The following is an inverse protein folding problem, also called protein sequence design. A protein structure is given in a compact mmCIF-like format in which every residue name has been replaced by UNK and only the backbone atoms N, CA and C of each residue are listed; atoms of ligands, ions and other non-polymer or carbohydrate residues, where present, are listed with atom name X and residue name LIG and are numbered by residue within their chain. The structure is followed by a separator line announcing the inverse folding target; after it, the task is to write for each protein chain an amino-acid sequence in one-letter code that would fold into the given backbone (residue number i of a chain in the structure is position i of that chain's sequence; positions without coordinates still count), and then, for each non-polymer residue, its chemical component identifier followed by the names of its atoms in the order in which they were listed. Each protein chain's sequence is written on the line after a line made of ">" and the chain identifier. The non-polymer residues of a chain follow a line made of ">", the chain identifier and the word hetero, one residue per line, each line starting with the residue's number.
data_IF_477669457076
#
_entry.id   IF_477669457076
#
_cell.length_a   1.000
_cell.length_b   1.000
_cell.length_c   1.000
_cell.angle_alpha   90.00
_cell.angle_beta   90.00
_cell.angle_gamma   90.00
#
_symmetry.space_group_name_H-M   'P 1'
#
loop_
_entity.id
_entity.type
_entity.pdbx_description
1 polymer ?
#
# COMPACT_ATOMS: atom_id res chain seq x y z
N UNK A 1 -10.85 -16.48 17.25
CA UNK A 1 -11.84 -15.73 16.53
C UNK A 1 -11.97 -14.15 16.42
N UNK A 2 -10.27 -13.73 16.53
CA UNK A 2 -9.82 -11.98 16.69
C UNK A 2 -9.06 -11.81 15.21
N UNK A 3 -9.17 -12.34 14.21
CA UNK A 3 -8.65 -11.99 13.40
C UNK A 3 -9.07 -11.44 12.25
N UNK A 4 -10.93 -11.28 12.67
CA UNK A 4 -12.02 -11.20 10.99
C UNK A 4 -12.05 -9.46 11.01
N UNK A 5 -11.74 -8.75 11.87
CA UNK A 5 -11.97 -7.76 11.85
C UNK A 5 -11.20 -6.24 11.47
N UNK A 6 -10.10 -6.75 10.65
CA UNK A 6 -8.95 -5.65 10.35
C UNK A 6 -8.78 -5.07 8.84
N UNK A 7 -10.04 -6.37 8.23
CA UNK A 7 -9.87 -6.36 6.75
C UNK A 7 -10.79 -5.03 6.19
N UNK A 8 -11.81 -4.91 7.46
CA UNK A 8 -13.27 -4.22 6.84
C UNK A 8 -13.14 -2.69 6.43
N UNK A 9 -11.64 -2.41 7.62
CA UNK A 9 -11.71 -0.78 7.79
C UNK A 9 -11.10 -0.25 6.28
N UNK A 10 -10.52 -0.93 6.01
CA UNK A 10 -9.61 0.00 4.73
C UNK A 10 -10.46 0.57 3.33
N UNK A 11 -11.81 0.18 2.90
CA UNK A 11 -12.29 0.72 1.88
C UNK A 11 -12.99 1.58 2.27
N UNK A 12 -13.33 2.04 4.17
CA UNK A 12 -13.94 3.41 4.72
C UNK A 12 -13.35 4.76 4.45
N UNK A 13 -12.33 4.78 4.02
CA UNK A 13 -11.13 5.90 4.23
C UNK A 13 -10.90 7.34 3.30
N UNK A 14 -11.62 6.74 1.61
CA UNK A 14 -11.54 6.88 0.81
C UNK A 14 -12.63 8.52 0.59
N UNK A 15 -13.65 8.38 0.82
CA UNK A 15 -15.14 9.10 0.87
C UNK A 15 -15.13 10.56 2.05
N UNK A 16 -13.72 10.71 3.07
CA UNK A 16 -14.23 11.67 3.93
C UNK A 16 -13.41 12.67 3.71
N UNK A 17 -12.16 13.03 2.72
CA UNK A 17 -11.52 14.00 1.86
C UNK A 17 -12.00 14.74 1.62
N UNK A 18 -13.26 14.87 0.99
CA UNK A 18 -13.70 15.98 0.06
C UNK A 18 -15.50 16.93 0.16
N UNK A 19 -15.40 16.64 1.95
CA UNK A 19 -17.08 16.97 2.02
C UNK A 19 -16.64 18.55 3.23
N UNK A 20 -15.58 18.63 3.82
CA UNK A 20 -15.19 19.41 4.95
C UNK A 20 -14.59 20.76 4.25
N UNK A 21 -15.60 22.03 3.43
CA UNK A 21 -14.91 22.79 3.16
C UNK A 21 -16.33 23.85 3.14
N UNK A 22 -16.96 23.87 3.78
CA UNK A 22 -18.40 25.04 3.86
C UNK A 22 -19.01 25.35 5.52
N UNK A 23 -18.48 26.43 5.90
CA UNK A 23 -19.41 27.15 7.33
C UNK A 23 -19.34 26.44 8.50
N UNK A 24 -18.04 27.06 9.13
CA UNK A 24 -18.84 27.60 10.69
C UNK A 24 -18.77 29.11 10.76
N UNK A 25 -19.91 29.79 10.76
CA UNK A 25 -20.17 31.19 11.14
C UNK A 25 -20.13 31.21 12.45
N UNK A 26 -19.50 31.00 13.40
CA UNK A 26 -19.91 31.91 14.80
C UNK A 26 -19.56 33.27 14.74
N UNK A 27 -20.64 33.93 15.15
CA UNK A 27 -20.83 35.34 15.58
C UNK A 27 -20.27 35.67 16.80
N UNK A 28 -19.08 36.63 16.86
CA UNK A 28 -19.37 37.60 17.69
C UNK A 28 -19.12 39.43 16.88
N UNK A 29 -19.88 40.21 17.17
CA UNK A 29 -20.22 41.07 17.04
C UNK A 29 -19.24 41.87 17.59
N UNK A 30 -18.13 42.62 17.18
CA UNK A 30 -17.90 44.23 17.15
C UNK A 30 -17.20 44.74 16.13
N UNK A 31 -18.36 45.83 15.95
CA UNK A 31 -17.74 46.84 14.71
C UNK A 31 -16.75 47.67 14.63
N UNK A 32 -16.35 47.43 13.27
CA UNK A 32 -15.56 48.37 12.80
C UNK A 32 -15.50 48.62 10.86
N UNK A 33 -16.21 49.76 10.73
CA UNK A 33 -16.59 50.05 8.92
C UNK A 33 -14.91 50.31 8.10
N UNK A 34 -14.79 49.46 7.47
CA UNK A 34 -13.49 50.35 6.93
C UNK A 34 -13.93 49.36 5.08
N UNK A 35 -13.77 50.14 4.52
CA UNK A 35 -13.44 50.11 2.99
C UNK A 35 -13.59 48.94 2.21
N UNK A 36 -14.37 49.06 0.69
CA UNK A 36 -13.89 48.00 -0.24
C UNK A 36 -13.12 48.08 -0.76
N UNK A 37 -12.58 47.41 -1.34
CA UNK A 37 -11.65 47.05 -2.19
C UNK A 37 -11.86 45.57 -2.88
N UNK A 38 -12.11 45.09 -4.21
CA UNK A 38 -11.71 44.08 -5.20
C UNK A 38 -10.97 42.79 -5.45
N UNK A 39 -11.59 42.19 -6.02
CA UNK A 39 -11.29 41.10 -6.63
C UNK A 39 -10.85 39.85 -6.48
N UNK A 40 -11.66 39.18 -6.44
CA UNK A 40 -12.25 37.30 -6.72
C UNK A 40 -11.84 36.61 -7.92
N UNK A 41 -10.41 37.10 -8.20
CA UNK A 41 -9.93 35.99 -8.92
C UNK A 41 -10.59 34.28 -8.46
N UNK A 42 -11.73 34.21 -8.80
CA UNK A 42 -12.66 32.90 -8.60
C UNK A 42 -11.90 31.56 -10.14
N UNK A 43 -10.78 31.14 -10.03
CA UNK A 43 -10.40 30.03 -11.41
C UNK A 43 -11.84 29.21 -10.93
N UNK A 44 -12.29 29.38 -12.26
CA UNK A 44 -13.48 28.29 -12.35
C UNK A 44 -12.55 26.72 -13.10
N UNK A 45 -12.29 25.77 -12.64
CA UNK A 45 -12.02 24.96 -13.22
C UNK A 45 -13.87 24.12 -13.89
N UNK A 46 -13.25 24.89 -15.32
CA UNK A 46 -14.27 24.40 -16.39
C UNK A 46 -15.56 22.81 -15.62
N UNK A 47 -16.94 23.24 -15.46
CA UNK A 47 -17.64 22.16 -15.13
C UNK A 47 -18.05 20.90 -15.98
N UNK A 48 -17.06 21.51 -17.39
CA UNK A 48 -17.05 20.03 -18.12
C UNK A 48 -15.89 18.90 -17.60
N UNK A 49 -15.04 19.35 -16.64
CA UNK A 49 -14.02 18.07 -16.52
C UNK A 49 -14.23 17.63 -15.35
N UNK A 50 -15.35 18.24 -14.84
CA UNK A 50 -15.90 17.32 -13.28
C UNK A 50 -16.81 16.38 -13.96
N UNK A 51 -17.48 16.42 -14.79
CA UNK A 51 -19.11 15.67 -15.17
C UNK A 51 -18.02 14.47 -16.22
N UNK A 52 -16.90 14.58 -16.92
CA UNK A 52 -15.92 13.65 -17.12
C UNK A 52 -15.70 12.37 -16.59
N UNK A 53 -15.05 12.80 -15.32
CA UNK A 53 -14.40 12.19 -14.31
C UNK A 53 -15.47 11.25 -13.94
N UNK A 54 -16.65 11.74 -13.50
CA UNK A 54 -17.67 11.60 -12.61
C UNK A 54 -18.27 10.73 -13.74
N UNK A 55 -18.49 10.53 -14.71
CA UNK A 55 -18.36 9.55 -15.77
C UNK A 55 -17.96 8.51 -15.94
N UNK A 56 -16.60 8.92 -15.99
CA UNK A 56 -15.67 7.65 -15.72
C UNK A 56 -15.81 6.83 -14.17
N UNK A 57 -15.88 7.48 -13.24
CA UNK A 57 -15.97 6.52 -12.29
C UNK A 57 -17.10 5.73 -11.81
N UNK A 58 -17.95 6.09 -12.66
CA UNK A 58 -19.61 5.61 -12.92
C UNK A 58 -19.37 4.14 -13.73
N UNK A 59 -18.60 4.00 -14.47
CA UNK A 59 -18.24 3.24 -15.75
C UNK A 59 -17.08 2.11 -14.95
N UNK A 60 -15.94 2.37 -13.53
CA UNK A 60 -15.17 2.12 -12.85
C UNK A 60 -16.05 1.12 -12.07
N UNK A 61 -17.05 1.75 -11.55
CA UNK A 61 -17.60 0.60 -10.70
C UNK A 61 -18.77 -0.11 -10.99
N UNK A 62 -19.13 0.57 -12.32
CA UNK A 62 -20.17 -0.79 -13.30
C UNK A 62 -19.12 -1.92 -13.13
N UNK A 63 -17.95 -1.82 -13.82
CA UNK A 63 -16.93 -2.40 -14.14
C UNK A 63 -16.22 -3.75 -12.92
N UNK A 64 -16.28 -2.91 -12.04
CA UNK A 64 -15.69 -3.53 -10.96
C UNK A 64 -16.45 -4.35 -10.07
N UNK A 65 -18.23 -4.05 -10.11
CA UNK A 65 -19.42 -5.52 -9.92
C UNK A 65 -19.31 -6.25 -10.80
N UNK A 66 -19.24 -6.74 -12.05
CA UNK A 66 -19.27 -7.64 -12.97
C UNK A 66 -17.75 -8.03 -12.76
N UNK A 67 -16.86 -8.29 -12.38
CA UNK A 67 -15.50 -8.54 -12.21
C UNK A 67 -15.69 -9.49 -10.68
N UNK A 68 -16.59 -9.08 -9.73
CA UNK A 68 -16.60 -9.63 -8.54
C UNK A 68 -17.46 -11.09 -8.66
N UNK A 69 -18.45 -11.46 -9.70
CA UNK A 69 -19.20 -12.20 -10.24
C UNK A 69 -18.41 -12.70 -10.90
N UNK A 70 -17.50 -12.62 -11.67
CA UNK A 70 -16.39 -13.05 -12.59
C UNK A 70 -15.70 -13.97 -11.73
N UNK A 71 -15.06 -13.18 -10.77
CA UNK A 71 -13.85 -14.38 -9.50
C UNK A 71 -14.96 -15.17 -8.81
N UNK A 72 -16.11 -14.79 -8.63
CA UNK A 72 -16.85 -15.70 -7.75
C UNK A 72 -17.48 -16.74 -8.39
N UNK A 73 -17.34 -16.86 -10.29
CA UNK A 73 -17.68 -18.22 -10.70
C UNK A 73 -16.36 -18.83 -10.54
N UNK A 74 -14.86 -18.06 -11.09
CA UNK A 74 -13.99 -19.11 -11.37
C UNK A 74 -13.44 -19.54 -9.87
N UNK A 75 -13.37 -19.21 -8.66
CA UNK A 75 -13.52 -19.51 -7.36
C UNK A 75 -14.20 -21.24 -7.42
N UNK A 76 -15.57 -20.98 -7.72
CA UNK A 76 -16.22 -22.19 -7.84
C UNK A 76 -15.77 -23.45 -9.02
N UNK A 77 -14.44 -23.20 -9.64
CA UNK A 77 -14.36 -24.01 -10.87
C UNK A 77 -12.78 -24.51 -10.21
N UNK A 78 -11.94 -24.12 -9.33
CA UNK A 78 -10.84 -24.34 -8.46
C UNK A 78 -11.08 -25.92 -7.90
N UNK A 79 -12.31 -26.20 -8.27
CA UNK A 79 -12.45 -27.81 -7.95
C UNK A 79 -12.14 -29.03 -9.40
N UNK A 80 -11.50 -27.99 -10.35
CA UNK A 80 -10.70 -28.74 -11.64
C UNK A 80 -9.37 -29.47 -10.88
N UNK A 81 -9.54 -29.86 -9.96
CA UNK A 81 -8.18 -30.52 -9.25
C UNK A 81 -8.41 -32.00 -9.79
N UNK A 82 -9.78 -32.25 -10.17
CA UNK A 82 -10.58 -34.09 -10.80
C UNK A 82 -9.70 -33.71 -12.42
N UNK A 83 -9.51 -33.04 -13.55
CA UNK A 83 -8.73 -32.48 -14.57
C UNK A 83 -7.39 -33.01 -14.57
N UNK A 84 -7.12 -33.44 -13.58
CA UNK A 84 -5.66 -34.46 -13.69
C UNK A 84 -5.96 -35.70 -13.63
N UNK A 85 -6.80 -36.13 -12.24
CA UNK A 85 -7.33 -36.88 -12.44
C UNK A 85 -7.08 -37.88 -13.59
N UNK A 86 -9.02 -36.97 -14.32
CA UNK A 86 -9.56 -37.65 -15.19
C UNK A 86 -8.42 -38.15 -16.12
N UNK A 87 -7.93 -37.20 -16.77
CA UNK A 87 -6.68 -37.13 -18.03
C UNK A 87 -5.66 -38.69 -17.63
N UNK A 88 -5.41 -38.86 -16.43
CA UNK A 88 -4.56 -40.20 -16.02
C UNK A 88 -5.73 -41.80 -16.59
N UNK A 89 -6.87 -41.39 -15.92
CA UNK A 89 -7.80 -42.57 -15.35
C UNK A 89 -7.64 -42.68 -17.43
N UNK A 90 -8.19 -41.58 -18.59
CA UNK A 90 -8.44 -41.67 -19.95
C UNK A 90 -7.06 -42.13 -20.46
N UNK A 91 -5.89 -42.08 -20.39
CA UNK A 91 -4.90 -42.23 -20.78
C UNK A 91 -4.37 -43.73 -20.50
N UNK A 92 -5.15 -44.45 -18.59
CA UNK A 92 -5.11 -45.57 -18.54
C UNK A 92 -5.76 -46.76 -19.66
N UNK A 93 -6.77 -45.99 -19.75
CA UNK A 93 -8.04 -46.64 -20.57
C UNK A 93 -7.74 -46.65 -21.60
N UNK A 94 -7.39 -45.95 -22.78
CA UNK A 94 -7.19 -45.95 -23.62
C UNK A 94 -5.58 -46.52 -24.63
N UNK A 95 -4.71 -46.64 -23.82
CA UNK A 95 -3.36 -47.57 -23.73
C UNK A 95 -3.41 -48.80 -23.10
N UNK A 96 -4.17 -49.28 -22.76
CA UNK A 96 -4.20 -50.56 -22.10
C UNK A 96 -4.52 -51.87 -23.05
N UNK A 97 -4.15 -51.94 -24.35
CA UNK A 97 -4.46 -52.97 -25.30
C UNK A 97 -4.58 -54.45 -24.65
N UNK A 98 -4.09 -54.73 -23.17
CA UNK A 98 -4.34 -56.15 -22.58
C UNK A 98 -5.74 -56.27 -21.78
N UNK A 99 -6.77 -55.38 -22.42
CA UNK A 99 -7.75 -55.97 -21.33
C UNK A 99 -8.51 -56.76 -21.73
N UNK A 100 -8.33 -58.02 -21.77
CA UNK A 100 -9.21 -59.08 -21.94
C UNK A 100 -10.82 -59.02 -20.93
N UNK A 101 -11.65 -59.00 -21.76
CA UNK A 101 -13.37 -59.25 -21.04
C UNK A 101 -13.29 -58.85 -19.94
N UNK A 102 -12.63 -57.51 -19.32
CA UNK A 102 -13.41 -57.46 -17.87
C UNK A 102 -14.81 -56.53 -18.23
N UNK A 103 -16.31 -57.08 -17.63
CA UNK A 103 -17.68 -56.98 -18.36
C UNK A 103 -17.95 -55.80 -17.29
N UNK A 104 -17.43 -54.51 -18.05
CA UNK A 104 -18.03 -53.51 -17.40
C UNK A 104 -19.44 -53.15 -17.14
N UNK A 105 -20.13 -53.54 -15.69
CA UNK A 105 -21.54 -53.12 -15.78
C UNK A 105 -22.21 -52.18 -16.52
N UNK A 106 -23.46 -52.10 -17.39
CA UNK A 106 -23.89 -51.46 -18.59
C UNK A 106 -24.53 -50.05 -17.55
N UNK A 107 -24.12 -50.22 -16.43
CA UNK A 107 -24.21 -48.71 -15.41
C UNK A 107 -23.53 -48.16 -15.39
N UNK A 108 -22.30 -48.01 -14.81
CA UNK A 108 -21.28 -47.93 -15.28
C UNK A 108 -20.79 -46.82 -16.56
N UNK A 109 -21.31 -47.67 -17.68
CA UNK A 109 -20.87 -46.95 -19.11
C UNK A 109 -21.94 -45.68 -19.47
N UNK A 110 -23.17 -46.01 -18.61
CA UNK A 110 -23.88 -44.42 -18.92
C UNK A 110 -23.59 -43.53 -17.54
N UNK A 111 -23.03 -44.00 -16.78
CA UNK A 111 -22.35 -42.60 -15.95
C UNK A 111 -21.25 -42.29 -16.24
N UNK A 112 -20.32 -43.09 -16.89
CA UNK A 112 -18.90 -42.59 -17.63
C UNK A 112 -19.43 -41.65 -18.87
N UNK A 113 -20.45 -41.92 -19.74
CA UNK A 113 -21.00 -40.81 -20.66
C UNK A 113 -21.68 -39.58 -20.36
N UNK A 114 -22.63 -39.82 -19.27
CA UNK A 114 -22.70 -38.41 -18.79
C UNK A 114 -21.92 -37.26 -18.18
N UNK A 115 -20.76 -37.77 -17.17
CA UNK A 115 -19.72 -37.07 -17.11
C UNK A 115 -18.89 -36.92 -18.45
N UNK A 116 -18.83 -37.39 -19.30
CA UNK A 116 -18.22 -37.03 -20.51
C UNK A 116 -18.99 -35.82 -21.24
N UNK A 117 -20.46 -36.11 -21.39
CA UNK A 117 -20.83 -34.57 -21.80
C UNK A 117 -21.14 -33.69 -20.75
N UNK A 118 -21.20 -33.96 -19.22
CA UNK A 118 -21.13 -32.61 -18.14
C UNK A 118 -19.51 -31.81 -18.44
N UNK A 119 -18.61 -32.91 -18.56
CA UNK A 119 -17.37 -31.97 -18.93
C UNK A 119 -17.47 -31.20 -20.36
N UNK A 120 -17.94 -31.70 -21.18
CA UNK A 120 -17.92 -31.18 -22.62
C UNK A 120 -18.75 -29.93 -22.34
N UNK A 121 -19.84 -29.06 -21.44
CA UNK A 121 -20.13 -28.48 -21.61
C UNK A 121 -19.53 -27.32 -20.22
N UNK A 122 -19.10 -27.71 -19.83
CA UNK A 122 -18.21 -26.99 -18.42
C UNK A 122 -16.70 -26.87 -19.54
N UNK A 123 -16.06 -27.49 -20.51
CA UNK A 123 -15.37 -26.57 -21.12
C UNK A 123 -15.58 -25.93 -22.31
N UNK A 124 -16.94 -25.69 -22.78
CA UNK A 124 -17.68 -24.52 -23.22
C UNK A 124 -17.57 -23.67 -22.81
N UNK A 125 -17.98 -23.90 -21.33
CA UNK A 125 -18.72 -22.35 -20.61
C UNK A 125 -16.98 -21.89 -20.06
N UNK A 126 -15.87 -22.53 -20.23
CA UNK A 126 -14.70 -22.09 -19.51
C UNK A 126 -14.11 -21.44 -20.80
N UNK A 127 -14.39 -21.83 -22.06
CA UNK A 127 -13.63 -20.90 -23.54
C UNK A 127 -14.54 -19.66 -23.56
N UNK A 128 -16.22 -19.57 -22.98
CA UNK A 128 -16.52 -17.86 -23.04
C UNK A 128 -15.72 -18.02 -21.64
N UNK A 129 -15.36 -18.13 -20.72
CA UNK A 129 -14.88 -17.32 -19.56
C UNK A 129 -13.77 -16.64 -19.54
N UNK A 130 -13.00 -17.56 -20.43
CA UNK A 130 -11.33 -17.16 -21.37
C UNK A 130 -11.64 -16.14 -22.19
N UNK A 131 -12.66 -15.81 -22.95
CA UNK A 131 -12.87 -14.85 -23.69
C UNK A 131 -12.85 -13.73 -23.26
N UNK A 132 -13.86 -13.87 -22.38
CA UNK A 132 -14.61 -12.80 -21.28
C UNK A 132 -13.57 -11.88 -20.32
N UNK A 133 -12.69 -12.53 -19.87
CA UNK A 133 -11.58 -12.23 -19.31
C UNK A 133 -10.56 -11.40 -20.44
N UNK A 134 -10.01 -12.27 -21.38
CA UNK A 134 -9.06 -11.35 -21.97
C UNK A 134 -9.87 -10.23 -22.80
N UNK A 135 -11.20 -10.22 -23.32
CA UNK A 135 -11.91 -8.80 -23.19
C UNK A 135 -11.41 -8.17 -21.96
N UNK A 136 -11.77 -8.16 -20.65
CA UNK A 136 -11.38 -7.36 -19.27
C UNK A 136 -10.09 -6.70 -19.10
N UNK A 137 -9.15 -7.64 -19.76
CA UNK A 137 -8.00 -7.51 -19.68
C UNK A 137 -7.78 -6.53 -20.68
N UNK A 138 -7.67 -6.06 -21.72
CA UNK A 138 -7.86 -5.44 -22.68
C UNK A 138 -8.25 -3.62 -22.60
N UNK A 139 -9.16 -4.23 -22.02
CA UNK A 139 -10.06 -3.15 -21.46
C UNK A 139 -9.51 -2.24 -20.16
N UNK A 140 -8.91 -3.14 -19.62
CA UNK A 140 -8.23 -2.71 -18.71
C UNK A 140 -6.92 -1.65 -18.89
N UNK A 141 -6.42 -2.36 -19.71
CA UNK A 141 -5.34 -2.00 -20.52
C UNK A 141 -5.23 -0.22 -21.05
N UNK A 142 -6.31 -0.64 -22.04
CA UNK A 142 -6.73 1.05 -22.68
C UNK A 142 -7.39 1.96 -21.51
N UNK A 143 -8.28 1.52 -20.12
CA UNK A 143 -7.91 2.15 -18.86
C UNK A 143 -7.00 3.16 -18.70
N UNK A 144 -5.74 1.82 -17.98
CA UNK A 144 -4.36 2.67 -17.84
C UNK A 144 -3.81 3.52 -18.49
N UNK A 145 -4.19 3.64 -20.27
CA UNK A 145 -3.31 4.08 -20.68
C UNK A 145 -4.26 5.38 -21.00
N UNK A 146 -5.67 5.55 -20.66
CA UNK A 146 -6.05 6.72 -20.40
C UNK A 146 -6.36 7.61 -19.50
N UNK A 147 -5.97 6.97 -18.29
CA UNK A 147 -5.04 7.50 -17.34
C UNK A 147 -4.25 8.52 -17.18
N UNK A 148 -3.36 7.35 -17.92
CA UNK A 148 -1.88 8.04 -18.25
C UNK A 148 -2.16 9.40 -18.93
N UNK A 149 -2.99 9.36 -19.92
CA UNK A 149 -3.41 10.32 -20.93
C UNK A 149 -3.14 11.64 -20.28
N UNK A 150 -4.76 11.28 -19.19
CA UNK A 150 -5.12 12.48 -18.70
C UNK A 150 -4.24 13.06 -17.42
N UNK A 151 -3.75 12.18 -16.70
CA UNK A 151 -2.15 12.66 -15.68
C UNK A 151 -1.15 13.76 -16.21
N UNK A 152 -1.33 13.50 -17.85
CA UNK A 152 -0.27 14.26 -18.78
C UNK A 152 -1.12 15.37 -18.75
N UNK A 153 -1.68 15.74 -19.48
CA UNK A 153 -2.59 16.86 -19.79
C UNK A 153 -2.78 17.63 -18.86
N UNK A 154 -3.19 17.21 -17.48
CA UNK A 154 -3.22 17.86 -15.85
C UNK A 154 -2.19 18.07 -15.73
N UNK A 155 -0.95 17.69 -15.72
CA UNK A 155 0.47 18.41 -15.85
C UNK A 155 0.76 19.46 -16.50
N UNK A 156 0.37 19.53 -17.93
CA UNK A 156 0.57 20.30 -18.79
C UNK A 156 -0.20 21.63 -18.58
N UNK A 157 -1.73 21.75 -18.22
CA UNK A 157 -2.45 22.82 -17.77
C UNK A 157 -1.36 23.16 -16.01
N UNK A 158 -1.51 22.21 -15.43
CA UNK A 158 -0.69 23.25 -14.36
C UNK A 158 0.54 24.08 -14.26
N UNK A 159 1.50 23.29 -15.36
CA UNK A 159 2.55 23.99 -15.86
C UNK A 159 2.40 25.38 -16.62
N UNK A 160 1.16 25.56 -17.34
CA UNK A 160 0.59 26.37 -17.77
C UNK A 160 0.68 27.40 -16.71
N UNK A 161 -0.50 27.32 -16.15
CA UNK A 161 -0.81 28.29 -14.79
C UNK A 161 0.31 28.61 -13.73
N UNK A 162 0.92 27.49 -13.37
CA UNK A 162 2.12 28.44 -12.98
C UNK A 162 3.13 29.10 -13.34
N UNK A 163 3.28 29.57 -14.78
CA UNK A 163 3.50 30.44 -16.19
C UNK A 163 2.90 31.53 -15.95
N UNK A 164 1.69 31.41 -16.13
CA UNK A 164 0.72 32.55 -15.72
C UNK A 164 0.93 33.10 -14.32
N UNK A 165 0.70 32.74 -13.69
CA UNK A 165 0.89 33.01 -12.15
C UNK A 165 2.13 33.66 -11.96
N UNK A 166 3.28 32.97 -12.42
CA UNK A 166 4.47 33.79 -12.03
C UNK A 166 4.66 34.90 -12.64
N UNK A 167 3.93 34.99 -14.22
CA UNK A 167 4.09 36.63 -14.78
C UNK A 167 3.12 37.32 -14.60
N UNK A 168 1.91 37.03 -13.43
CA UNK A 168 1.14 38.20 -12.63
C UNK A 168 1.64 38.08 -11.47
N UNK A 169 2.39 37.64 -10.37
CA UNK A 169 3.45 38.03 -9.64
C UNK A 169 4.77 38.77 -9.80
N UNK A 170 5.49 38.92 -10.87
CA UNK A 170 6.51 39.66 -11.44
C UNK A 170 5.79 40.84 -11.67
N UNK A 171 4.53 41.02 -11.86
CA UNK A 171 3.43 42.19 -12.51
C UNK A 171 3.49 42.63 -10.81
N UNK A 172 3.45 42.20 -10.00
CA UNK A 172 2.66 42.79 -9.18
C UNK A 172 4.18 43.21 -8.07
N UNK A 173 4.99 42.77 -8.04
CA UNK A 173 6.39 42.60 -7.35
C UNK A 173 7.10 43.97 -7.18
N UNK A 174 6.71 44.35 -8.82
CA UNK A 174 7.19 45.53 -9.20
C UNK A 174 6.52 47.19 -8.34
N UNK A 175 5.19 46.28 -7.96
CA UNK A 175 4.87 47.52 -7.59
C UNK A 175 4.87 47.94 -6.23
N UNK A 176 5.36 47.01 -5.27
CA UNK A 176 5.51 46.70 -3.78
C UNK A 176 6.72 46.74 -2.40
N UNK A 177 8.33 47.18 -4.20
CA UNK A 177 9.25 47.71 -3.27
C UNK A 177 9.21 48.58 -2.17
N UNK A 178 8.82 48.83 -1.31
CA UNK A 178 9.25 50.06 0.07
C UNK A 178 8.12 48.97 1.41
N UNK A 179 9.92 48.93 2.65
CA UNK A 179 10.29 48.74 3.52
C UNK A 179 9.48 47.41 4.29
N UNK A 180 10.03 46.78 4.83
CA UNK A 180 9.83 46.49 6.50
C UNK A 180 11.09 45.38 6.74
N UNK A 181 12.04 45.46 8.13
CA UNK A 181 12.69 44.81 8.35
C UNK A 181 12.42 44.01 9.45
N UNK A 182 12.49 42.70 9.77
CA UNK A 182 11.89 41.90 10.68
C UNK A 182 13.13 41.89 11.85
N UNK A 183 12.94 42.46 13.29
CA UNK A 183 13.65 41.99 14.20
C UNK A 183 13.22 40.70 15.09
N UNK A 184 14.74 40.04 15.61
CA UNK A 184 14.57 38.50 16.04
C UNK A 184 14.69 38.52 17.75
N UNK A 185 13.31 37.92 17.97
CA UNK A 185 12.79 37.67 19.73
C UNK A 185 13.23 36.43 19.82
N UNK A 186 14.37 36.11 20.81
CA UNK A 186 15.03 34.61 21.22
C UNK A 186 13.63 34.39 22.42
N UNK A 187 12.77 33.73 22.37
CA UNK A 187 12.16 32.83 23.41
C UNK A 187 12.37 31.68 24.11
N UNK A 188 12.46 31.86 25.92
CA UNK A 188 12.99 30.60 26.47
C UNK A 188 12.29 29.53 26.25
N UNK A 189 12.54 28.28 26.25
CA UNK A 189 11.90 27.19 26.55
C UNK A 189 11.45 26.62 27.23
N UNK A 190 10.29 26.23 27.54
CA UNK A 190 9.54 25.91 29.06
C UNK A 190 10.28 24.67 29.17
N UNK A 191 10.11 23.91 30.85
CA UNK A 191 10.74 23.05 31.37
C UNK A 191 9.73 21.71 30.47
N UNK A 192 10.13 20.52 30.23
CA UNK A 192 9.86 19.51 30.17
C UNK A 192 8.64 18.72 30.98
N UNK A 193 7.80 18.68 29.96
CA UNK A 193 6.55 17.97 30.44
C UNK A 193 6.58 16.51 31.06
N UNK A 194 5.99 15.80 32.17
CA UNK A 194 6.44 14.30 32.38
C UNK A 194 6.24 13.31 31.84
N UNK A 195 5.05 13.77 30.30
CA UNK A 195 4.78 12.60 29.56
C UNK A 195 5.10 12.83 28.42
N UNK A 196 6.12 13.55 27.83
CA UNK A 196 6.91 13.82 26.51
C UNK A 196 7.24 12.43 26.29
N UNK A 197 7.00 11.92 24.70
CA UNK A 197 8.22 10.62 24.75
C UNK A 197 9.50 11.11 24.10
N UNK A 198 9.93 9.94 24.34
CA UNK A 198 11.64 10.50 23.36
C UNK A 198 11.41 9.84 22.34
N UNK A 199 11.50 10.68 21.02
CA UNK A 199 11.53 10.50 19.79
C UNK A 199 13.28 10.17 19.16
N UNK A 200 13.62 9.38 17.98
CA UNK A 200 14.55 9.45 17.74
C UNK A 200 14.44 9.03 16.00
N UNK A 201 15.04 9.41 15.10
CA UNK A 201 14.62 9.13 13.75
C UNK A 201 15.80 8.16 13.42
N UNK A 202 15.96 7.11 12.81
CA UNK A 202 16.86 6.07 12.14
C UNK A 202 16.87 6.22 10.45
N UNK A 203 17.90 7.38 10.43
CA UNK A 203 18.18 7.27 9.03
C UNK A 203 19.12 6.13 8.47
N UNK A 204 19.19 5.21 7.66
CA UNK A 204 20.01 3.94 7.26
C UNK A 204 20.14 3.83 6.08
N UNK A 205 21.25 3.56 5.56
CA UNK A 205 21.52 2.94 4.19
C UNK A 205 22.06 1.51 4.75
N UNK A 206 21.03 0.60 4.30
CA UNK A 206 21.72 -0.79 4.64
C UNK A 206 22.13 -1.73 3.22
N UNK A 207 23.39 -1.42 3.32
CA UNK A 207 23.37 -2.71 2.41
C UNK A 207 23.99 -4.30 2.53
N UNK A 208 23.83 -5.05 1.09
CA UNK A 208 24.00 -6.27 1.33
C UNK A 208 22.62 -6.86 1.04
N UNK A 209 21.77 -6.23 0.69
CA UNK A 209 20.06 -6.26 1.26
C UNK A 209 20.01 -8.04 0.31
N UNK A 210 21.02 -7.89 -0.78
CA UNK A 210 21.02 -9.22 -1.62
C UNK A 210 20.56 -10.67 -0.85
N UNK A 211 21.36 -10.53 -0.22
CA UNK A 211 21.98 -11.75 1.19
C UNK A 211 19.74 -12.11 1.63
N UNK A 212 19.17 -11.17 1.83
CA UNK A 212 18.01 -11.49 2.65
C UNK A 212 16.56 -11.81 1.50
N UNK A 213 17.29 -12.18 -0.12
CA UNK A 213 16.54 -12.71 -1.38
C UNK A 213 16.48 -13.79 -0.77
N UNK A 214 17.45 -14.76 -0.63
CA UNK A 214 17.90 -16.01 -0.59
C UNK A 214 17.85 -16.58 1.07
N UNK A 215 18.33 -16.30 1.43
CA UNK A 215 18.29 -16.43 2.99
C UNK A 215 17.58 -15.72 4.31
N UNK A 216 16.56 -16.37 5.18
CA UNK A 216 15.89 -16.38 6.18
C UNK A 216 16.33 -16.09 7.27
N UNK A 217 17.27 -16.49 7.30
CA UNK A 217 17.83 -16.14 8.84
C UNK A 217 19.46 -15.33 9.22
N UNK A 218 19.54 -14.58 7.48
CA UNK A 218 20.54 -13.62 7.58
C UNK A 218 19.00 -12.48 7.76
N UNK A 219 20.16 -11.38 9.55
CA UNK A 219 19.80 -10.27 10.21
C UNK A 219 20.45 -9.22 9.83
N UNK A 220 20.09 -8.35 8.95
CA UNK A 220 21.03 -6.92 8.73
C UNK A 220 20.43 -6.29 10.16
N UNK A 221 21.27 -5.45 10.66
CA UNK A 221 21.46 -4.89 12.09
C UNK A 221 22.44 -3.26 11.51
N UNK A 222 21.51 -2.34 12.39
CA UNK A 222 21.76 -1.16 11.86
C UNK A 222 22.89 -0.77 13.22
N UNK A 223 23.89 0.22 13.08
CA UNK A 223 24.46 0.97 14.49
C UNK A 223 23.53 0.88 15.71
N UNK A 224 24.02 0.78 16.99
CA UNK A 224 23.51 1.04 17.70
C UNK A 224 23.17 2.47 18.22
N UNK A 225 22.10 2.70 18.70
CA UNK A 225 22.06 4.63 19.35
C UNK A 225 21.27 4.53 20.65
N UNK A 226 22.07 4.73 21.38
CA UNK A 226 21.09 5.27 23.05
C UNK A 226 20.27 6.33 22.76
N UNK A 227 18.96 6.27 23.51
CA UNK A 227 17.92 7.04 23.49
C UNK A 227 17.12 6.65 24.73
N UNK A 228 16.29 7.29 25.10
CA UNK A 228 15.09 6.80 26.50
C UNK A 228 15.73 6.01 26.96
N UNK A 229 17.17 5.67 27.72
CA UNK A 229 17.76 5.25 28.75
C UNK A 229 18.33 3.76 28.17
N UNK A 230 18.43 3.56 27.19
CA UNK A 230 18.42 2.02 26.31
C UNK A 230 18.77 2.61 24.89
N UNK A 231 19.71 1.19 24.80
CA UNK A 231 20.61 1.15 23.35
C UNK A 231 19.38 0.58 22.08
N UNK A 232 19.19 1.16 21.36
CA UNK A 232 18.33 0.64 20.27
C UNK A 232 19.08 0.18 19.13
N UNK A 233 18.28 -0.90 18.17
CA UNK A 233 18.84 -0.52 16.52
C UNK A 233 17.82 -1.49 15.70
N UNK A 234 18.04 -0.91 14.69
CA UNK A 234 16.90 -1.56 13.72
C UNK A 234 17.21 -2.77 12.86
N UNK A 235 16.55 -3.60 12.99
CA UNK A 235 17.08 -4.99 12.48
C UNK A 235 16.15 -5.26 11.00
N UNK A 236 16.94 -5.44 9.94
CA UNK A 236 15.69 -5.75 8.68
C UNK A 236 16.00 -7.31 8.47
N UNK A 237 15.33 -8.21 8.02
CA UNK A 237 14.99 -9.50 8.24
C UNK A 237 13.65 -10.06 6.90
N UNK A 238 14.10 -11.43 6.13
CA UNK A 238 12.85 -12.27 5.77
C UNK A 238 12.10 -12.50 6.05
N UNK A 239 10.92 -12.52 6.00
CA UNK A 239 9.44 -13.55 6.70
C UNK A 239 9.13 -14.22 5.78
N UNK A 240 8.44 -15.00 5.91
CA UNK A 240 7.58 -15.83 4.90
C UNK A 240 6.03 -15.61 5.92
N UNK A 241 5.08 -15.09 4.74
CA UNK A 241 3.80 -14.68 5.50
C UNK A 241 2.89 -15.51 4.39
N UNK A 242 1.82 -16.35 4.83
CA UNK A 242 0.96 -17.02 4.07
C UNK A 242 -0.08 -16.22 3.89
N UNK A 243 -0.72 -15.94 2.63
CA UNK A 243 -1.44 -15.09 1.80
C UNK A 243 -2.12 -16.41 0.89
N UNK A 244 -3.72 -16.18 1.15
CA UNK A 244 -4.59 -17.11 0.19
C UNK A 244 -3.98 -18.39 -0.19
N UNK A 245 -2.93 -18.94 0.74
CA UNK A 245 -2.47 -20.09 0.67
C UNK A 245 -1.74 -20.44 -0.65
N UNK A 246 -0.68 -19.28 -0.12
CA UNK A 246 0.42 -19.34 -1.37
C UNK A 246 1.30 -18.09 -0.06
N UNK A 247 2.39 -19.27 -0.02
CA UNK A 247 3.33 -18.41 1.28
C UNK A 247 4.12 -17.48 0.38
N UNK A 248 4.43 -15.90 0.78
CA UNK A 248 4.88 -14.55 0.06
C UNK A 248 6.03 -14.63 1.36
N UNK A 249 7.33 -13.97 0.56
CA UNK A 249 8.53 -13.58 1.32
C UNK A 249 8.34 -12.22 1.03
N UNK A 250 8.27 -11.67 2.47
CA UNK A 250 8.76 -10.68 3.09
C UNK A 250 9.69 -9.79 3.07
N UNK A 251 10.17 -8.25 3.07
CA UNK A 251 11.13 -7.75 4.45
C UNK A 251 10.16 -7.26 5.29
N UNK A 252 10.85 -7.66 6.89
CA UNK A 252 10.27 -6.92 7.75
C UNK A 252 11.24 -6.20 8.46
N UNK A 253 10.49 -5.07 8.84
CA UNK A 253 11.69 -4.11 9.90
C UNK A 253 11.03 -3.92 11.41
N UNK A 254 12.33 -4.20 11.92
CA UNK A 254 12.11 -4.75 13.63
C UNK A 254 12.57 -3.47 14.46
N UNK A 255 12.23 -3.13 15.42
CA UNK A 255 13.15 -1.92 16.49
C UNK A 255 13.31 -3.25 17.45
N UNK A 256 14.52 -3.16 17.78
CA UNK A 256 15.03 -4.03 18.87
C UNK A 256 15.69 -3.20 20.20
N UNK A 257 15.33 -3.28 21.24
CA UNK A 257 16.18 -3.05 22.39
C UNK A 257 17.26 -4.16 22.76
N UNK A 258 18.92 -3.33 22.32
CA UNK A 258 19.81 -4.40 22.59
C UNK A 258 20.66 -4.09 23.56
N UNK A 259 20.07 -3.53 24.89
CA UNK A 259 21.04 -3.18 26.38
C UNK A 259 21.05 -4.47 27.07
N UNK A 260 21.98 -4.97 27.43
CA UNK A 260 21.87 -6.43 28.46
C UNK A 260 23.02 -6.19 29.22
N UNK A 261 22.41 -6.23 30.84
CA UNK A 261 21.12 -6.42 31.28
C UNK A 261 19.96 -5.12 31.30
N UNK A 262 18.73 -5.49 30.81
CA UNK A 262 17.47 -4.71 30.82
C UNK A 262 17.20 -4.66 32.55
N UNK A 263 17.45 -3.72 32.70
CA UNK A 263 16.34 -3.44 34.55
C UNK A 263 16.03 -4.39 34.97
N UNK A 264 15.05 -5.29 35.63
CA UNK A 264 14.17 -5.34 36.80
C UNK A 264 13.24 -4.58 36.69
N UNK A 265 11.88 -4.91 36.38
CA UNK A 265 10.56 -4.61 35.86
C UNK A 265 10.43 -3.40 34.32
N UNK A 266 11.60 -2.95 33.94
CA UNK A 266 11.49 -2.74 32.67
C UNK A 266 10.34 -2.69 31.74
N UNK A 267 10.29 -1.92 31.25
CA UNK A 267 8.98 -2.05 29.76
C UNK A 267 8.87 -0.71 29.62
N UNK A 268 8.27 -0.60 28.48
CA UNK A 268 7.96 0.53 27.68
C UNK A 268 6.88 0.34 26.36
N UNK A 269 6.31 1.61 26.53
CA UNK A 269 5.72 1.37 25.23
C UNK A 269 6.57 2.01 24.14
N UNK A 270 6.39 1.42 22.57
CA UNK A 270 7.19 2.26 21.35
C UNK A 270 6.25 2.21 20.40
N UNK A 271 6.11 3.46 19.50
CA UNK A 271 5.53 3.04 18.64
C UNK A 271 6.63 3.96 17.23
N UNK A 272 6.94 3.17 16.25
CA UNK A 272 7.32 3.45 15.04
C UNK A 272 6.94 3.18 13.98
N UNK A 273 7.58 4.41 13.32
CA UNK A 273 6.91 4.45 11.55
C UNK A 273 8.52 4.30 10.83
N UNK A 274 7.55 3.99 9.69
CA UNK A 274 8.77 3.32 9.07
C UNK A 274 8.42 3.67 7.36
N UNK A 275 9.89 4.26 6.52
CA UNK A 275 9.70 4.82 5.29
C UNK A 275 10.12 4.44 4.61
N UNK A 276 10.52 4.16 3.00
CA UNK A 276 11.32 3.34 1.77
C UNK A 276 10.87 4.82 0.97
N UNK A 277 12.74 4.72 0.50
CA UNK A 277 13.17 5.65 -0.42
C UNK A 277 12.96 4.94 -1.90
N UNK A 278 12.49 5.55 -2.40
CA UNK A 278 12.61 4.67 -4.31
C UNK A 278 14.52 5.96 -4.16
N UNK A 279 15.24 5.80 -5.35
CA UNK A 279 16.22 6.50 -5.39
C UNK A 279 15.67 7.02 -6.62
N UNK A 280 15.06 6.77 -7.82
CA UNK A 280 14.77 6.93 -9.24
C UNK A 280 13.41 7.85 -9.16
N UNK A 281 12.65 7.66 -8.00
CA UNK A 281 11.41 8.77 -8.34
C UNK A 281 12.08 9.61 -6.70
N UNK A 282 12.03 10.48 -7.30
CA UNK A 282 12.04 12.26 -5.98
C UNK A 282 10.91 11.87 -5.36
N UNK A 283 10.63 11.68 -3.91
CA UNK A 283 9.65 11.76 -3.43
C UNK A 283 8.84 10.51 -3.35
N UNK A 284 9.20 9.47 -3.77
CA UNK A 284 7.68 8.05 -3.63
C UNK A 284 7.88 7.81 -1.89
N UNK A 285 7.34 8.30 -1.18
CA UNK A 285 7.44 7.73 0.11
C UNK A 285 6.56 6.59 0.53
N UNK A 286 6.89 5.24 0.55
CA UNK A 286 5.50 4.61 1.36
C UNK A 286 4.94 5.17 2.92
N UNK A 287 3.57 5.58 2.19
CA UNK A 287 3.18 5.54 3.76
C UNK A 287 3.70 5.54 4.98
N UNK A 288 3.95 6.27 6.56
CA UNK A 288 4.14 5.38 7.74
C UNK A 288 3.32 4.87 8.10
N UNK A 289 4.07 3.37 8.14
CA UNK A 289 3.66 2.08 9.10
C UNK A 289 3.60 2.33 10.46
N UNK A 290 2.48 2.20 10.89
CA UNK A 290 2.62 2.65 12.73
C UNK A 290 2.23 1.47 12.99
N UNK A 291 3.64 1.07 13.42
CA UNK A 291 3.10 0.21 14.95
C UNK A 291 3.52 0.47 16.08
N UNK A 292 2.75 -0.21 17.12
CA UNK A 292 2.51 -0.63 18.60
C UNK A 292 2.70 -1.29 19.43
N UNK A 293 4.09 -1.14 20.17
CA UNK A 293 4.27 -2.49 21.34
C UNK A 293 4.81 -2.23 22.46
N UNK A 294 4.62 -3.01 23.05
CA UNK A 294 5.11 -2.81 24.60
C UNK A 294 6.19 -4.10 24.67
N UNK A 295 7.65 -3.47 24.74
CA UNK A 295 8.73 -4.03 24.44
C UNK A 295 8.53 -4.35 26.61
N UNK A 296 9.30 -5.58 27.01
CA UNK A 296 9.71 -5.91 28.43
C UNK A 296 10.89 -7.27 28.32
N UNK A 297 11.21 -7.29 29.60
CA UNK A 297 12.47 -8.10 29.50
C UNK A 297 12.22 -9.56 28.75
N UNK A 298 12.78 -10.25 27.55
CA UNK A 298 12.69 -11.12 26.94
C UNK A 298 11.74 -11.04 25.84
N UNK A 299 10.94 -9.88 25.39
CA UNK A 299 10.72 -9.50 24.71
C UNK A 299 10.94 -8.02 23.84
N UNK A 300 12.19 -8.10 23.49
CA UNK A 300 13.45 -6.69 23.18
C UNK A 300 13.47 -6.39 21.44
N UNK A 301 12.56 -7.44 20.95
CA UNK A 301 12.42 -6.89 19.22
C UNK A 301 10.95 -7.03 19.26
N UNK A 302 10.96 -5.53 18.42
CA UNK A 302 9.00 -5.74 17.74
C UNK A 302 9.07 -4.83 16.31
N UNK A 303 8.31 -5.46 15.20
CA UNK A 303 8.30 -4.94 14.20
C UNK A 303 7.29 -6.12 13.29
N UNK A 304 7.08 -5.70 11.70
CA UNK A 304 6.14 -6.09 11.03
C UNK A 304 6.82 -6.05 9.72
N UNK A 305 5.89 -7.08 8.74
CA UNK A 305 6.18 -7.45 7.25
C UNK A 305 5.86 -6.64 6.75
N UNK A 306 6.66 -5.37 5.87
CA UNK A 306 6.20 -4.39 5.46
C UNK A 306 6.30 -4.71 3.70
N UNK A 307 7.27 -4.99 3.24
CA UNK A 307 7.57 -4.76 1.91
C UNK A 307 7.42 -6.48 0.81
N UNK A 308 6.80 -6.55 0.22
CA UNK A 308 7.22 -7.97 -0.63
C UNK A 308 8.40 -8.34 -1.06
N UNK A 309 9.70 -8.76 -1.09
CA UNK A 309 10.78 -9.41 -1.65
C UNK A 309 10.56 -9.11 -3.02
N UNK A 310 9.28 -9.70 -3.45
CA UNK A 310 9.86 -9.20 -5.51
C UNK A 310 9.36 -7.87 -5.52
N UNK A 311 8.61 -6.78 -4.94
CA UNK A 311 8.33 -5.60 -5.06
C UNK A 311 9.54 -5.06 -4.43
N UNK A 312 10.20 -5.03 -3.58
CA UNK A 312 11.37 -4.72 -3.23
C UNK A 312 12.32 -4.40 -4.13
N UNK A 313 12.86 -5.79 -4.86
CA UNK A 313 13.57 -6.12 -5.67
C UNK A 313 13.29 -5.92 -7.40
N UNK A 314 11.96 -5.43 -7.58
CA UNK A 314 11.55 -4.91 -8.65
C UNK A 314 12.51 -3.86 -9.03
N UNK A 315 13.43 -3.80 -10.04
CA UNK A 315 14.38 -2.54 -10.96
C UNK A 315 13.54 -1.21 -11.05
N UNK A 316 12.20 -1.40 -11.13
CA UNK A 316 11.16 -0.56 -11.63
C UNK A 316 10.69 0.40 -10.75
N UNK A 317 10.54 0.05 -9.37
CA UNK A 317 10.07 0.60 -8.24
C UNK A 317 11.66 0.81 -7.68
N UNK A 318 12.76 1.11 -8.32
CA UNK A 318 13.83 1.62 -7.32
C UNK A 318 14.13 1.80 -6.18
N UNK A 319 13.60 0.92 -5.22
CA UNK A 319 13.69 1.20 -4.04
C UNK A 319 15.71 0.41 -3.65
N UNK A 320 15.99 -0.43 -4.31
CA UNK A 320 17.66 -1.16 -4.15
C UNK A 320 18.31 -0.55 -5.23
N UNK A 321 19.08 -0.02 -4.98
CA UNK A 321 20.49 0.66 -5.89
C UNK A 321 21.75 -0.13 -5.06
N UNK A 322 22.82 0.05 -5.77
CA UNK A 322 24.39 -0.67 -5.19
C UNK A 322 23.97 -1.76 -4.24
N UNK A 323 23.29 -2.60 -4.27
CA UNK A 323 22.51 -3.52 -3.47
C UNK A 323 22.20 -2.93 -1.86
N UNK A 324 21.73 -2.00 -2.19
CA UNK A 324 21.76 -1.21 -0.72
C UNK A 324 19.68 -0.36 -0.91
N UNK A 325 19.72 -0.37 0.25
CA UNK A 325 18.58 0.30 0.37
C UNK A 325 18.86 1.72 1.60
N UNK A 326 17.74 2.56 1.45
CA UNK A 326 17.58 3.93 2.26
C UNK A 326 16.11 3.81 2.58
N UNK A 327 16.04 3.91 3.95
CA UNK A 327 15.35 3.01 4.83
C UNK A 327 14.93 4.84 6.52
N UNK A 328 13.88 5.68 6.61
CA UNK A 328 13.56 5.74 7.60
C UNK A 328 12.76 5.13 8.69
N UNK A 329 13.44 4.85 9.58
CA UNK A 329 12.55 4.72 11.11
C UNK A 329 12.64 5.38 11.86
N UNK A 330 11.19 6.04 12.14
CA UNK A 330 11.05 6.97 13.40
C UNK A 330 10.51 6.24 14.76
N UNK A 331 11.03 6.18 16.01
CA UNK A 331 10.65 5.29 16.83
C UNK A 331 10.56 6.49 18.08
N UNK A 332 9.13 5.86 18.74
CA UNK A 332 8.96 7.40 19.96
C UNK A 332 8.40 6.37 20.68
N UNK A 333 9.49 6.22 22.03
CA UNK A 333 9.31 5.81 23.39
C UNK A 333 8.96 6.39 24.48
N UNK A 334 7.69 5.62 24.56
CA UNK A 334 6.90 6.86 26.07
C UNK A 334 7.34 5.69 27.30
N UNK A 335 8.02 6.58 28.34
CA UNK A 335 8.22 5.53 29.64
C UNK A 335 6.69 5.09 30.67
N UNK A 336 6.58 4.10 30.97
CA UNK A 336 6.16 3.52 31.65
C UNK A 336 6.60 4.10 33.31
N UNK A 337 5.18 4.83 33.93
CA UNK A 337 5.56 4.92 35.44
C UNK A 337 5.68 3.42 36.13
N UNK A 338 6.98 3.15 36.64
CA UNK A 338 6.99 1.92 37.23
C UNK A 338 6.83 1.96 38.77
#
# INVERSE_FOLDING_TARGET
>A
SHHRSLLYRRSFCFCSLFMDTTLSNSSSEDGFELVDSSSSSSSRISSVDMASLQSAIVDIEATEKTSETAVNKMEKLDEVKDWKLFNRVRDGLMNDQSVDKAHIPVQELSEIQRRYIEMGIRNEEMGTILIEKNQWDEKETKLKQRIKQLEKAARKDAAKAAVDAATAKSAAAASAAEATIPQQIVLATPPPSINEATSHTFRLRMTGISRLRDNKEVILKSDKVRFAGVEWTINLRSGDVVEKCKTRRYLGVFVAAVTDPLPEGWNCVVRSSCTFYSQYMKNVRTEPILFHSNFRKGYVCWGDNIIKIKELFNPSNGYVTDDAILVSVEVEVFPTQG
#
